data_IF_169421728137
#
_entry.id   IF_169421728137
#
_cell.length_a   1.000
_cell.length_b   1.000
_cell.length_c   1.000
_cell.angle_alpha   90.00
_cell.angle_beta   90.00
_cell.angle_gamma   90.00
#
_symmetry.space_group_name_H-M   'P 1'
#
loop_
_entity.id
_entity.type
_entity.pdbx_description
1 polymer ?
#
# COMPACT_ATOMS: atom_id res chain seq x y z
N UNK A 1 33.01 -20.05 2.15
CA UNK A 1 31.70 -19.24 2.87
C UNK A 1 30.03 -20.47 2.99
N UNK A 2 30.45 -21.29 3.60
CA UNK A 2 29.69 -22.88 3.47
C UNK A 2 28.84 -23.03 4.62
N UNK A 3 29.47 -22.92 6.19
CA UNK A 3 28.98 -23.52 6.95
C UNK A 3 28.04 -22.79 7.27
N UNK A 4 27.58 -21.35 7.42
CA UNK A 4 26.22 -20.58 7.68
C UNK A 4 25.13 -21.58 7.13
N UNK A 5 25.01 -21.30 5.71
CA UNK A 5 24.19 -22.09 4.34
C UNK A 5 23.69 -23.92 4.91
N UNK A 6 24.95 -24.54 5.36
CA UNK A 6 24.39 -25.76 6.09
C UNK A 6 23.73 -25.88 7.53
N UNK A 7 23.87 -24.95 8.47
CA UNK A 7 23.59 -24.76 9.08
C UNK A 7 22.09 -24.88 9.08
N UNK A 8 21.93 -23.65 8.14
CA UNK A 8 20.69 -23.10 7.88
C UNK A 8 19.67 -24.15 7.11
N UNK A 9 20.15 -24.76 6.05
CA UNK A 9 19.64 -25.69 5.91
C UNK A 9 19.17 -27.06 6.70
N UNK A 10 19.71 -27.34 7.92
CA UNK A 10 19.53 -28.31 8.72
C UNK A 10 18.32 -28.13 9.68
N UNK A 11 18.41 -26.42 9.84
CA UNK A 11 17.39 -25.87 11.19
C UNK A 11 16.21 -26.38 10.32
N UNK A 12 15.70 -25.70 9.03
CA UNK A 12 14.99 -25.76 8.30
C UNK A 12 14.29 -27.27 8.04
N UNK A 13 15.48 -28.26 7.81
CA UNK A 13 14.98 -29.61 7.52
C UNK A 13 14.55 -30.10 9.04
N UNK A 14 14.82 -30.01 9.88
CA UNK A 14 14.77 -30.23 11.69
C UNK A 14 13.28 -29.63 12.13
N UNK A 15 12.76 -28.41 12.12
CA UNK A 15 12.03 -27.24 12.64
C UNK A 15 11.14 -27.16 11.74
N UNK A 16 11.14 -27.19 10.19
CA UNK A 16 10.57 -26.75 8.71
C UNK A 16 9.57 -27.84 8.92
N UNK A 17 8.50 -27.07 8.82
CA UNK A 17 7.14 -28.28 8.55
C UNK A 17 6.97 -27.98 6.78
N UNK A 18 7.05 -29.34 5.98
CA UNK A 18 6.21 -29.36 4.59
C UNK A 18 5.44 -28.23 4.03
N UNK A 19 5.45 -27.57 3.33
CA UNK A 19 4.76 -26.39 2.30
C UNK A 19 5.10 -26.29 0.93
N UNK A 20 4.17 -25.51 0.34
CA UNK A 20 4.18 -25.60 -1.20
C UNK A 20 3.87 -24.06 -1.27
N UNK A 21 4.80 -23.91 -2.38
CA UNK A 21 4.09 -22.39 -2.99
C UNK A 21 4.10 -22.59 -4.21
N UNK A 22 3.07 -21.94 -4.84
CA UNK A 22 2.51 -21.94 -6.18
C UNK A 22 2.51 -20.24 -6.87
N UNK A 23 3.43 -20.81 -7.57
CA UNK A 23 3.44 -19.05 -8.22
C UNK A 23 2.18 -18.76 -8.63
N UNK A 24 1.85 -17.51 -9.73
CA UNK A 24 0.85 -17.18 -10.58
C UNK A 24 0.82 -17.59 -12.12
N UNK A 25 2.26 -18.00 -12.18
CA UNK A 25 2.76 -18.22 -13.51
C UNK A 25 3.67 -19.58 -13.57
N UNK A 26 3.49 -20.68 -12.90
CA UNK A 26 4.19 -21.52 -13.09
C UNK A 26 3.97 -22.63 -12.00
N UNK A 27 4.79 -23.80 -11.83
CA UNK A 27 4.67 -25.19 -11.53
C UNK A 27 4.65 -24.54 -9.85
N UNK A 28 3.97 -25.30 -9.09
CA UNK A 28 4.25 -25.42 -7.31
C UNK A 28 6.01 -25.79 -7.18
N UNK A 29 6.24 -25.43 -6.40
CA UNK A 29 7.69 -25.64 -5.27
C UNK A 29 7.26 -25.84 -3.97
N UNK A 30 7.94 -27.42 -3.99
CA UNK A 30 7.57 -27.70 -2.68
C UNK A 30 9.07 -26.89 -1.82
N UNK A 31 8.52 -26.57 -0.31
CA UNK A 31 9.93 -25.82 0.36
C UNK A 31 9.37 -26.41 2.00
N UNK A 32 10.27 -25.88 2.47
CA UNK A 32 10.21 -25.59 4.36
C UNK A 32 9.52 -24.77 4.78
N UNK A 33 8.80 -24.35 5.97
CA UNK A 33 8.52 -23.12 6.59
C UNK A 33 8.79 -23.49 7.68
N UNK A 34 9.20 -22.35 8.72
CA UNK A 34 8.86 -22.45 10.08
C UNK A 34 8.35 -21.58 10.52
N UNK A 35 7.26 -21.91 11.83
CA UNK A 35 6.31 -20.46 11.78
C UNK A 35 6.88 -19.57 12.91
N UNK A 36 6.74 -18.22 12.29
CA UNK A 36 7.44 -17.24 13.12
C UNK A 36 6.70 -17.22 14.76
N UNK A 37 7.64 -16.74 15.72
CA UNK A 37 6.65 -16.80 16.85
C UNK A 37 7.07 -15.37 17.43
N UNK A 38 8.54 -14.96 16.79
CA UNK A 38 8.99 -13.54 17.45
C UNK A 38 8.93 -12.50 16.40
N UNK A 39 8.90 -10.97 16.82
CA UNK A 39 8.88 -9.91 15.95
C UNK A 39 10.24 -9.97 14.90
N UNK A 40 10.50 -9.32 13.59
CA UNK A 40 11.82 -8.95 13.31
C UNK A 40 12.12 -7.40 13.66
N UNK A 41 13.45 -7.18 14.65
CA UNK A 41 13.64 -6.20 14.85
C UNK A 41 14.91 -5.66 13.91
N UNK A 42 14.19 -4.40 13.02
CA UNK A 42 15.42 -3.66 12.79
C UNK A 42 15.64 -2.39 12.96
N UNK A 43 16.63 -2.34 14.15
CA UNK A 43 16.96 -1.47 15.29
C UNK A 43 15.93 -1.23 16.06
N UNK A 44 15.77 0.03 15.98
CA UNK A 44 14.57 0.35 16.96
C UNK A 44 12.87 0.24 16.28
N UNK A 45 12.74 -0.31 15.51
CA UNK A 45 11.28 -0.77 14.31
C UNK A 45 11.19 -2.57 14.79
N UNK A 46 10.05 -2.97 15.21
CA UNK A 46 9.86 -3.75 15.27
C UNK A 46 8.74 -4.55 14.00
N UNK A 47 8.81 -5.15 13.28
CA UNK A 47 8.30 -5.78 12.27
C UNK A 47 7.33 -6.73 13.20
N UNK A 48 5.94 -6.80 13.55
CA UNK A 48 5.35 -7.63 14.73
C UNK A 48 5.13 -9.06 13.93
N UNK A 49 4.66 -10.10 14.55
CA UNK A 49 4.17 -10.69 14.36
C UNK A 49 2.62 -10.59 14.57
N UNK A 50 1.60 -10.83 13.34
CA UNK A 50 0.57 -10.68 12.99
C UNK A 50 -0.23 -12.18 12.26
N UNK A 51 -1.34 -12.47 12.32
CA UNK A 51 -1.78 -13.64 11.65
C UNK A 51 -0.94 -14.93 11.57
N UNK A 52 -0.55 -15.51 10.28
CA UNK A 52 0.50 -16.79 9.70
C UNK A 52 1.54 -15.99 9.05
N UNK A 53 2.84 -15.68 9.87
CA UNK A 53 4.28 -15.21 10.03
C UNK A 53 5.09 -16.86 9.66
N UNK A 54 5.56 -17.08 8.55
CA UNK A 54 6.12 -17.86 8.29
C UNK A 54 7.63 -17.70 7.80
N UNK A 55 8.85 -18.21 8.65
CA UNK A 55 10.00 -17.90 8.22
C UNK A 55 10.35 -19.01 6.57
N UNK A 56 11.12 -18.20 5.97
CA UNK A 56 11.12 -19.66 4.81
C UNK A 56 13.25 -19.22 4.24
N UNK A 57 13.53 -20.51 3.45
CA UNK A 57 14.84 -20.28 3.09
C UNK A 57 14.90 -19.91 1.56
N UNK A 58 15.61 -18.86 1.33
CA UNK A 58 15.29 -18.06 0.32
C UNK A 58 16.12 -19.43 -0.94
N UNK A 59 16.95 -20.19 -0.54
CA UNK A 59 17.34 -20.95 -1.94
C UNK A 59 16.56 -22.08 -2.01
N UNK A 60 15.15 -22.53 -1.25
CA UNK A 60 14.37 -23.41 -1.51
C UNK A 60 13.72 -22.57 -2.16
N UNK A 61 12.80 -21.13 -1.57
CA UNK A 61 11.60 -20.60 -2.52
C UNK A 61 11.66 -18.80 -2.07
N UNK A 62 10.89 -18.35 -3.31
CA UNK A 62 11.35 -16.96 -3.43
C UNK A 62 10.13 -16.40 -3.42
N UNK A 63 8.72 -16.38 -2.55
CA UNK A 63 7.56 -16.03 -3.01
C UNK A 63 7.28 -14.53 -3.85
N UNK A 64 6.29 -14.69 -5.08
CA UNK A 64 6.39 -13.48 -5.67
C UNK A 64 4.46 -13.22 -5.18
N UNK A 65 4.63 -11.82 -5.15
CA UNK A 65 3.28 -10.94 -4.85
C UNK A 65 2.21 -11.87 -6.12
N UNK A 66 1.20 -12.36 -5.58
CA UNK A 66 -0.17 -12.97 -6.04
C UNK A 66 -0.23 -14.44 -6.07
N UNK A 67 1.24 -14.91 -5.74
CA UNK A 67 1.18 -16.70 -5.27
C UNK A 67 0.16 -17.12 -4.32
N UNK A 68 0.69 -18.26 -4.45
CA UNK A 68 -0.18 -18.99 -2.90
C UNK A 68 0.81 -19.83 -2.00
N UNK A 69 0.83 -19.53 -0.91
CA UNK A 69 1.67 -20.52 0.08
C UNK A 69 1.08 -21.20 1.04
N UNK A 70 0.87 -22.70 0.56
CA UNK A 70 0.39 -23.69 1.54
C UNK A 70 0.92 -24.41 2.06
N UNK A 71 0.49 -24.28 3.57
CA UNK A 71 1.41 -25.51 4.96
C UNK A 71 0.04 -25.46 5.70
N UNK A 72 0.20 -27.40 6.02
CA UNK A 72 -0.54 -27.77 7.41
C UNK A 72 -1.90 -27.79 6.74
N UNK A 73 -2.86 -27.77 5.48
CA UNK A 73 -3.71 -27.86 4.13
C UNK A 73 -4.03 -26.35 4.52
N UNK A 74 -3.57 -25.38 4.71
CA UNK A 74 -4.32 -24.24 4.79
C UNK A 74 -3.43 -23.18 3.74
N UNK A 75 -4.43 -22.29 2.71
CA UNK A 75 -3.45 -22.48 1.82
C UNK A 75 -3.79 -20.11 1.95
N UNK A 76 -2.86 -19.64 1.49
CA UNK A 76 -2.22 -18.11 1.93
C UNK A 76 -1.96 -17.46 0.57
N UNK A 77 -3.08 -16.36 0.78
CA UNK A 77 -2.36 -15.68 -0.75
C UNK A 77 -1.09 -14.59 -0.45
N UNK A 78 -0.25 -14.50 -1.04
CA UNK A 78 1.04 -13.81 -1.35
C UNK A 78 0.36 -12.58 -1.09
N UNK A 79 0.27 -11.70 -0.47
CA UNK A 79 -0.43 -9.99 -0.58
C UNK A 79 0.73 -9.10 -0.80
N UNK A 80 2.11 -9.74 -0.02
CA UNK A 80 3.32 -8.45 0.64
C UNK A 80 4.50 -9.79 0.24
N UNK A 81 5.29 -9.80 -0.78
CA UNK A 81 6.57 -10.63 -1.08
C UNK A 81 7.21 -10.49 0.80
N UNK A 82 7.94 -11.89 0.27
CA UNK A 82 8.68 -11.82 2.27
C UNK A 82 9.84 -10.74 2.22
N UNK A 83 9.78 -10.76 3.44
CA UNK A 83 10.51 -9.51 4.60
C UNK A 83 12.21 -10.27 4.36
N UNK A 84 13.22 -9.85 4.07
CA UNK A 84 14.57 -10.33 4.60
C UNK A 84 14.51 -9.87 5.92
N UNK A 85 15.63 -10.65 6.39
CA UNK A 85 15.79 -10.61 7.74
C UNK A 85 16.79 -9.98 8.24
N UNK A 86 16.80 -9.35 9.15
CA UNK A 86 17.73 -8.39 10.15
C UNK A 86 19.36 -8.59 9.63
N UNK A 87 20.14 -8.12 8.88
CA UNK A 87 22.05 -8.42 8.87
C UNK A 87 22.34 -8.65 10.01
N UNK A 88 22.41 -8.75 11.18
CA UNK A 88 22.73 -8.69 12.30
C UNK A 88 22.07 -10.41 12.72
N UNK A 89 21.04 -10.52 12.77
CA UNK A 89 20.67 -11.85 12.45
C UNK A 89 20.01 -12.86 11.56
N UNK A 90 21.17 -12.38 10.57
CA UNK A 90 21.26 -13.00 8.92
C UNK A 90 22.27 -12.66 8.38
N UNK A 91 23.19 -12.90 8.44
CA UNK A 91 24.51 -11.98 8.01
C UNK A 91 24.70 -12.51 6.14
N UNK A 92 24.08 -13.53 6.25
CA UNK A 92 24.73 -14.31 4.93
C UNK A 92 23.15 -14.40 4.10
N UNK A 93 21.94 -13.60 4.92
CA UNK A 93 20.70 -13.29 4.02
C UNK A 93 20.05 -14.60 3.53
N UNK A 94 20.16 -15.73 3.85
CA UNK A 94 19.58 -16.74 3.90
C UNK A 94 17.89 -16.47 3.57
N UNK A 95 17.80 -16.23 4.71
CA UNK A 95 16.03 -15.97 5.40
C UNK A 95 15.16 -14.82 4.67
N UNK A 96 13.75 -15.31 4.49
CA UNK A 96 13.21 -14.21 4.43
C UNK A 96 11.73 -14.83 5.35
N UNK A 97 10.91 -13.53 5.97
CA UNK A 97 9.31 -13.63 6.37
C UNK A 97 8.45 -13.50 5.51
N UNK A 98 7.84 -14.44 5.07
CA UNK A 98 6.06 -13.93 4.56
C UNK A 98 5.09 -13.80 5.49
N UNK A 99 5.13 -13.11 5.60
CA UNK A 99 3.64 -12.74 6.12
C UNK A 99 1.95 -12.81 5.50
N UNK A 100 1.54 -14.21 6.02
CA UNK A 100 -0.29 -14.79 5.65
C UNK A 100 -1.23 -13.94 7.03
N UNK A 101 -2.16 -13.19 5.96
CA UNK A 101 -2.85 -12.96 6.30
C UNK A 101 -2.81 -11.30 7.76
N UNK A 102 -1.55 -10.99 7.57
CA UNK A 102 -0.95 -9.91 8.71
C UNK A 102 -1.61 -8.36 7.78
N UNK A 103 -1.44 -7.62 9.13
CA UNK A 103 -1.92 -6.01 9.21
C UNK A 103 -3.32 -6.01 8.43
N UNK A 104 -3.32 -4.43 8.36
CA UNK A 104 -4.83 -3.90 7.74
C UNK A 104 -4.60 -3.46 6.85
N UNK A 105 -5.80 -3.31 5.94
CA UNK A 105 -5.91 -2.90 4.34
C UNK A 105 -6.09 -1.13 4.67
N UNK A 106 -4.90 -0.59 3.93
CA UNK A 106 -4.98 0.94 3.95
C UNK A 106 -4.53 1.76 3.00
N UNK A 107 -4.71 2.59 2.51
CA UNK A 107 -4.80 3.70 1.17
C UNK A 107 -3.81 4.54 1.53
N UNK A 108 -2.29 4.09 0.95
CA UNK A 108 -1.22 5.01 0.88
C UNK A 108 -1.51 6.07 -0.16
N UNK A 109 -1.54 7.49 0.06
CA UNK A 109 -2.05 8.76 -0.49
C UNK A 109 -0.67 9.42 -0.70
N UNK A 110 -0.27 9.45 -2.07
CA UNK A 110 0.99 10.07 -2.58
C UNK A 110 0.33 11.83 -2.77
N UNK A 111 0.64 12.35 -1.72
CA UNK A 111 -0.36 13.94 -1.79
C UNK A 111 1.25 14.67 -2.91
N UNK A 112 0.32 15.33 -4.43
CA UNK A 112 1.40 16.24 -4.76
C UNK A 112 0.91 17.70 -5.13
N UNK A 113 1.99 18.65 -5.66
CA UNK A 113 1.19 19.88 -5.29
C UNK A 113 0.75 20.77 -4.34
N UNK A 114 0.24 21.65 -4.94
CA UNK A 114 -0.44 22.77 -3.47
C UNK A 114 -1.42 23.57 -4.09
N UNK A 115 -2.73 23.99 -3.73
CA UNK A 115 -3.78 24.53 -3.82
C UNK A 115 -4.16 24.12 -5.12
N UNK A 116 -4.20 25.10 -6.10
CA UNK A 116 -4.46 24.52 -7.90
C UNK A 116 -3.92 23.47 -8.39
N UNK A 117 -2.84 22.80 -8.04
CA UNK A 117 -2.08 21.81 -8.38
C UNK A 117 -1.99 20.67 -7.46
N UNK A 118 -3.04 20.78 -6.64
CA UNK A 118 -3.08 20.23 -5.33
C UNK A 118 -3.63 18.57 -5.92
N UNK A 119 -3.13 17.52 -5.96
CA UNK A 119 -3.65 16.25 -6.57
C UNK A 119 -3.38 14.88 -5.07
N UNK A 120 -4.60 14.88 -4.88
CA UNK A 120 -5.48 14.43 -5.43
C UNK A 120 -5.95 15.79 -4.40
N UNK A 121 -7.16 16.29 -5.50
CA UNK A 121 -8.18 17.92 -5.31
C UNK A 121 -9.23 17.30 -4.17
N UNK A 122 -8.83 18.70 -2.89
CA UNK A 122 -10.31 18.64 -2.26
C UNK A 122 -11.70 19.35 -2.68
N UNK A 123 -12.90 18.60 -2.57
CA UNK A 123 -14.10 19.40 -2.36
C UNK A 123 -14.94 17.70 -2.07
N UNK A 124 -16.18 18.39 -2.16
CA UNK A 124 -17.35 17.23 -1.90
C UNK A 124 -18.19 17.50 -2.70
N UNK A 125 -18.99 16.62 -2.98
CA UNK A 125 -20.97 16.52 -3.75
C UNK A 125 -20.23 16.76 -5.43
N UNK A 126 -19.59 15.68 -5.54
CA UNK A 126 -19.16 15.72 -6.85
C UNK A 126 -20.14 15.41 -8.12
N UNK A 127 -20.55 16.32 -8.94
CA UNK A 127 -21.54 16.52 -10.19
C UNK A 127 -21.18 16.46 -11.78
N UNK A 128 -21.60 15.85 -12.50
CA UNK A 128 -22.01 16.92 -14.02
C UNK A 128 -22.29 18.14 -13.98
N UNK A 129 -21.74 19.19 -14.35
CA UNK A 129 -22.05 20.85 -14.13
C UNK A 129 -23.13 21.38 -15.66
N UNK A 130 -22.55 20.28 -16.74
CA UNK A 130 -23.70 20.57 -18.03
C UNK A 130 -24.04 19.54 -18.17
N UNK A 131 -24.97 19.19 -18.80
CA UNK A 131 -25.64 17.85 -19.49
C UNK A 131 -24.36 17.42 -21.23
N UNK A 132 -23.73 16.24 -20.98
CA UNK A 132 -23.23 15.59 -21.68
C UNK A 132 -23.81 14.60 -22.59
N UNK A 133 -23.71 14.87 -24.02
CA UNK A 133 -24.18 13.52 -24.78
C UNK A 133 -23.74 12.90 -25.06
N UNK A 134 -24.20 10.93 -25.50
CA UNK A 134 -23.75 10.15 -25.58
C UNK A 134 -22.97 10.58 -27.02
N UNK A 135 -21.12 9.98 -26.68
CA UNK A 135 -20.31 9.87 -27.71
C UNK A 135 -19.18 11.10 -26.98
N UNK A 136 -19.81 12.07 -25.78
CA UNK A 136 -18.67 12.96 -25.43
C UNK A 136 -18.02 12.36 -24.94
N UNK A 137 -16.32 12.56 -25.29
CA UNK A 137 -14.88 12.37 -24.30
C UNK A 137 -14.35 13.33 -23.92
N UNK A 138 -15.29 14.68 -23.41
CA UNK A 138 -15.28 15.44 -22.63
C UNK A 138 -16.20 15.87 -21.42
N UNK A 139 -16.15 15.81 -20.01
CA UNK A 139 -17.16 16.45 -19.59
C UNK A 139 -16.44 17.44 -18.36
N UNK A 140 -17.65 18.12 -17.87
CA UNK A 140 -17.28 19.06 -16.98
C UNK A 140 -18.13 18.51 -15.65
N UNK A 141 -17.13 19.07 -14.66
CA UNK A 141 -17.88 18.45 -13.39
C UNK A 141 -17.77 19.51 -12.05
N UNK A 142 -18.48 19.80 -11.62
CA UNK A 142 -18.86 20.54 -10.79
C UNK A 142 -18.41 19.60 -8.99
N UNK A 143 -18.24 20.73 -8.49
CA UNK A 143 -18.51 20.59 -6.66
C UNK A 143 -18.75 21.47 -5.50
N UNK A 144 -18.49 20.79 -4.42
CA UNK A 144 -18.43 22.40 -3.46
C UNK A 144 -17.00 22.31 -2.84
N UNK A 145 -17.05 23.94 -2.81
CA UNK A 145 -15.43 23.73 -2.14
C UNK A 145 -14.03 23.04 -2.89
N UNK A 146 -13.93 23.22 -4.08
CA UNK A 146 -12.86 22.30 -4.87
C UNK A 146 -11.69 22.68 -4.95
N UNK A 147 -11.00 22.59 -4.61
CA UNK A 147 -9.48 23.43 -5.11
C UNK A 147 -8.57 22.21 -5.17
N UNK A 148 -7.76 22.27 -6.10
CA UNK A 148 -6.60 21.19 -7.24
C UNK A 148 -7.00 20.53 -8.28
N UNK A 149 -6.02 19.89 -8.49
CA UNK A 149 -6.22 19.31 -9.90
C UNK A 149 -6.25 17.84 -10.20
N UNK A 150 -7.05 17.19 -11.20
CA UNK A 150 -7.19 16.13 -11.40
C UNK A 150 -6.09 15.83 -12.63
N UNK A 151 -5.77 15.07 -12.41
CA UNK A 151 -4.31 14.28 -13.20
C UNK A 151 -4.62 13.05 -13.71
N UNK A 152 -3.96 12.69 -15.14
CA UNK A 152 -3.77 11.65 -16.18
C UNK A 152 -4.03 10.63 -14.90
N UNK A 153 -4.44 9.11 -15.38
CA UNK A 153 -4.65 7.95 -14.42
C UNK A 153 -5.65 7.88 -13.55
N UNK A 154 -6.11 9.19 -12.62
CA UNK A 154 -6.79 9.69 -12.26
C UNK A 154 -8.56 8.84 -12.77
N UNK A 155 -9.51 8.91 -11.64
CA UNK A 155 -10.59 8.10 -12.73
C UNK A 155 -11.68 8.55 -12.11
N UNK A 156 -12.88 8.87 -13.48
CA UNK A 156 -14.58 9.58 -12.36
C UNK A 156 -15.19 8.17 -12.86
N UNK A 157 -15.95 8.32 -12.25
CA UNK A 157 -17.39 7.13 -12.17
C UNK A 157 -18.76 8.08 -12.31
N UNK A 158 -19.52 7.45 -13.89
CA UNK A 158 -20.08 8.66 -14.43
C UNK A 158 -20.83 7.79 -14.75
N UNK A 159 -22.27 7.88 -14.23
CA UNK A 159 -23.60 6.50 -14.33
C UNK A 159 -23.32 5.33 -14.41
N UNK A 160 -22.53 5.07 -13.08
CA UNK A 160 -21.87 3.56 -13.19
C UNK A 160 -20.66 3.49 -14.13
N UNK A 161 -19.97 3.88 -14.70
CA UNK A 161 -18.80 3.62 -15.42
C UNK A 161 -17.83 4.17 -14.96
N UNK A 162 -16.39 3.62 -14.80
CA UNK A 162 -15.31 4.55 -14.78
C UNK A 162 -14.47 4.58 -16.20
N UNK A 163 -14.05 6.04 -15.82
CA UNK A 163 -13.61 6.61 -16.98
C UNK A 163 -12.16 7.20 -16.43
N UNK A 164 -10.93 6.66 -17.41
CA UNK A 164 -9.94 7.59 -16.47
C UNK A 164 -9.62 8.94 -17.31
N UNK A 165 -8.68 9.88 -16.75
CA UNK A 165 -8.75 10.96 -16.90
C UNK A 165 -7.61 11.02 -17.66
N UNK A 166 -7.62 11.69 -19.31
CA UNK A 166 -6.11 11.48 -19.57
C UNK A 166 -5.17 12.86 -19.94
N UNK A 167 -5.83 14.07 -19.33
CA UNK A 167 -4.82 15.50 -19.13
C UNK A 167 -5.27 15.87 -18.44
N UNK A 168 -4.09 16.75 -17.48
CA UNK A 168 -4.20 17.66 -16.51
C UNK A 168 -5.28 18.29 -16.49
N UNK A 169 -6.34 18.83 -15.30
CA UNK A 169 -7.25 19.81 -15.02
C UNK A 169 -7.42 20.80 -13.80
N UNK A 170 -7.26 21.54 -13.56
CA UNK A 170 -7.12 22.10 -12.61
C UNK A 170 -9.05 23.34 -12.06
N UNK A 171 -8.96 22.84 -10.83
CA UNK A 171 -10.50 23.47 -10.60
C UNK A 171 -10.03 25.18 -10.62
N UNK A 172 -11.27 25.62 -11.51
CA UNK A 172 -11.64 27.23 -11.26
C UNK A 172 -13.17 27.45 -10.80
N UNK A 173 -13.27 27.71 -9.75
CA UNK A 173 -14.58 28.43 -9.52
C UNK A 173 -15.85 26.90 -9.17
N UNK A 174 -15.16 26.64 -8.52
CA UNK A 174 -15.80 25.03 -7.69
C UNK A 174 -15.74 24.32 -9.30
N UNK A 175 -15.39 23.70 -10.49
CA UNK A 175 -15.46 23.19 -11.45
C UNK A 175 -14.01 22.76 -12.39
N UNK A 176 -14.05 21.56 -12.65
CA UNK A 176 -12.79 21.17 -13.78
C UNK A 176 -14.08 21.21 -15.03
N UNK A 177 -13.16 21.97 -15.69
CA UNK A 177 -13.79 21.64 -17.34
C UNK A 177 -13.16 21.31 -18.16
N UNK A 178 -14.37 21.10 -18.58
CA UNK A 178 -13.36 19.77 -20.16
C UNK A 178 -12.65 18.60 -19.89
N UNK A 179 -13.35 17.68 -18.64
CA UNK A 179 -12.42 16.77 -18.02
C UNK A 179 -12.03 15.73 -19.29
N UNK A 180 -10.94 15.50 -19.81
CA UNK A 180 -10.68 14.39 -21.16
C UNK A 180 -10.76 13.15 -20.66
N UNK A 181 -11.96 12.31 -21.07
CA UNK A 181 -11.80 10.80 -20.77
C UNK A 181 -11.27 10.15 -21.73
N UNK A 182 -10.97 8.79 -21.35
CA UNK A 182 -10.16 7.44 -21.84
C UNK A 182 -10.86 7.11 -23.22
N UNK A 183 -12.18 7.16 -23.34
CA UNK A 183 -13.29 6.83 -23.72
C UNK A 183 -14.74 7.99 -24.04
N UNK A 184 -15.50 7.61 -25.28
CA UNK A 184 -16.47 7.93 -24.98
C UNK A 184 -17.52 7.73 -23.95
N UNK A 185 -18.29 8.47 -23.96
CA UNK A 185 -19.70 8.29 -22.51
C UNK A 185 -20.44 7.33 -23.41
N UNK A 186 -20.66 5.80 -22.79
CA UNK A 186 -21.51 4.88 -23.96
C UNK A 186 -23.72 5.90 -23.61
N UNK A 187 -23.89 6.68 -22.74
CA UNK A 187 -25.13 6.99 -22.88
C UNK A 187 -24.80 8.59 -21.94
N UNK A 188 -25.96 9.60 -22.63
CA UNK A 188 -25.71 10.53 -22.30
C UNK A 188 -25.67 10.98 -20.40
N UNK A 189 -24.81 11.75 -19.68
CA UNK A 189 -24.94 12.50 -18.74
C UNK A 189 -25.77 13.68 -18.67
N UNK A 190 -26.76 13.30 -17.55
CA UNK A 190 -27.49 14.57 -17.37
C UNK A 190 -26.97 15.60 -16.60
N UNK A 191 -26.98 16.51 -16.61
CA UNK A 191 -26.34 17.83 -15.52
C UNK A 191 -26.95 17.15 -14.16
N UNK A 192 -26.07 17.77 -13.15
CA UNK A 192 -26.62 17.38 -11.90
C UNK A 192 -26.16 15.50 -11.18
N UNK A 193 -25.99 15.03 -12.55
CA UNK A 193 -25.51 13.41 -12.38
C UNK A 193 -24.39 13.35 -11.07
N UNK A 194 -24.52 12.20 -10.05
CA UNK A 194 -23.44 12.09 -9.34
C UNK A 194 -21.83 11.93 -9.50
N UNK A 195 -21.15 12.26 -9.38
CA UNK A 195 -19.84 11.47 -9.90
C UNK A 195 -19.05 11.52 -8.67
N UNK A 196 -18.43 9.87 -9.23
CA UNK A 196 -17.47 9.94 -7.94
C UNK A 196 -15.86 9.49 -8.25
N UNK A 197 -15.19 9.95 -7.63
CA UNK A 197 -13.67 10.06 -7.96
C UNK A 197 -12.31 8.94 -7.35
N UNK A 198 -11.95 8.38 -8.07
CA UNK A 198 -10.40 7.35 -7.17
C UNK A 198 -9.18 7.64 -8.15
N UNK A 199 -8.46 8.12 -7.17
CA UNK A 199 -6.96 8.52 -7.81
C UNK A 199 -5.87 7.68 -8.00
N UNK A 200 -5.03 8.00 -9.34
CA UNK A 200 -3.97 7.30 -9.15
C UNK A 200 -3.29 7.36 -7.74
N UNK A 201 -2.85 8.79 -7.42
CA UNK A 201 -2.05 8.98 -6.15
C UNK A 201 -2.66 8.01 -4.89
N UNK A 202 -3.65 6.97 -5.07
CA UNK A 202 -4.20 6.11 -3.94
C UNK A 202 -3.91 5.08 -4.00
N UNK A 203 -2.65 4.14 -3.52
CA UNK A 203 -2.27 3.12 -3.48
C UNK A 203 -2.38 1.96 -2.14
N UNK A 204 -3.45 0.90 -2.33
CA UNK A 204 -3.90 -0.19 -1.54
C UNK A 204 -2.29 -0.94 -1.05
N UNK A 205 -2.30 -0.76 0.48
CA UNK A 205 -1.21 -1.63 0.41
C UNK A 205 -2.06 -2.09 2.02
N UNK A 206 -0.84 -3.09 2.88
CA UNK A 206 -1.10 -3.84 4.30
C UNK A 206 -0.16 -2.76 5.33
N UNK A 207 -0.21 -2.65 6.32
CA UNK A 207 -0.07 -1.98 7.25
C UNK A 207 -0.23 -2.77 9.03
N UNK A 208 0.76 -2.68 9.83
CA UNK A 208 0.33 -2.98 11.16
C UNK A 208 -0.32 -2.05 11.79
N UNK A 209 -1.07 -1.90 12.25
CA UNK A 209 -1.53 -0.83 13.66
C UNK A 209 -1.05 -0.86 15.05
N UNK A 210 -0.43 0.69 15.07
CA UNK A 210 0.38 -0.03 16.70
C UNK A 210 0.02 1.46 17.54
N UNK A 211 0.27 1.45 18.72
CA UNK A 211 -0.29 2.48 19.92
C UNK A 211 1.72 2.55 20.39
N UNK A 212 1.32 4.00 20.19
CA UNK A 212 2.81 4.48 21.19
C UNK A 212 2.48 3.90 22.61
N UNK A 213 4.36 3.75 22.85
CA UNK A 213 4.24 3.02 24.18
C UNK A 213 4.11 4.62 25.32
N UNK A 214 3.81 4.33 26.58
CA UNK A 214 3.34 5.18 27.46
C UNK A 214 4.85 5.87 27.48
N UNK A 215 6.22 5.37 27.52
CA UNK A 215 7.23 6.26 27.93
C UNK A 215 7.49 7.33 26.26
N UNK A 216 6.71 6.67 25.31
CA UNK A 216 7.01 7.84 24.03
C UNK A 216 5.84 8.72 23.90
N UNK A 217 5.35 8.67 24.93
CA UNK A 217 4.25 10.25 24.66
C UNK A 217 4.64 11.37 25.27
N UNK A 218 5.69 11.54 25.22
CA UNK A 218 6.31 12.63 25.69
C UNK A 218 7.61 13.08 24.40
N UNK A 219 6.46 14.55 23.75
CA UNK A 219 7.42 15.40 22.79
C UNK A 219 6.28 14.83 21.53
N UNK A 220 5.47 15.86 21.68
CA UNK A 220 4.41 15.94 19.98
C UNK A 220 3.26 14.45 19.66
N UNK A 221 3.21 13.61 20.36
CA UNK A 221 2.28 12.74 20.43
C UNK A 221 1.13 13.40 21.05
N UNK A 222 -0.31 13.41 20.58
CA UNK A 222 -0.96 13.49 21.20
C UNK A 222 -2.48 12.40 21.20
N UNK A 223 -3.16 12.69 22.06
CA UNK A 223 -4.88 11.64 22.34
C UNK A 223 -5.01 11.33 20.81
N UNK A 224 -4.93 9.82 20.34
CA UNK A 224 -5.80 9.64 18.98
C UNK A 224 -4.67 9.36 18.05
N UNK A 225 -3.24 9.80 18.21
CA UNK A 225 -2.19 9.73 17.37
C UNK A 225 -2.02 7.82 17.20
N UNK A 226 -1.33 7.55 16.27
CA UNK A 226 -1.46 6.19 15.86
C UNK A 226 0.28 5.85 14.85
N UNK A 227 0.48 4.66 15.51
CA UNK A 227 1.90 4.09 14.40
C UNK A 227 1.44 3.22 13.52
N UNK A 228 2.08 3.40 12.71
CA UNK A 228 1.63 2.50 11.33
C UNK A 228 3.14 2.11 11.35
N UNK A 229 3.30 0.45 10.62
CA UNK A 229 4.32 0.08 10.42
C UNK A 229 4.13 -0.44 9.22
N UNK A 230 4.80 -0.34 7.69
CA UNK A 230 5.17 -0.56 6.71
C UNK A 230 6.08 -1.60 6.34
N UNK A 231 6.07 -2.82 5.79
CA UNK A 231 6.98 -2.74 4.95
C UNK A 231 7.55 -2.35 3.81
N UNK A 232 8.69 -2.10 2.98
CA UNK A 232 9.42 -1.58 2.03
C UNK A 232 8.47 -2.11 0.69
N UNK A 233 8.87 -3.54 0.86
CA UNK A 233 8.15 -4.44 -0.21
C UNK A 233 6.51 -4.31 0.01
N UNK A 234 6.21 -4.01 0.88
CA UNK A 234 4.80 -3.67 0.61
C UNK A 234 4.05 -1.95 -0.03
N UNK A 235 4.97 -1.84 0.23
CA UNK A 235 4.99 0.04 -0.47
C UNK A 235 5.27 -0.48 -1.96
N UNK A 236 6.84 -0.89 -2.46
CA UNK A 236 6.87 -1.52 -3.86
C UNK A 236 5.61 -2.28 -4.39
N UNK A 237 5.32 -3.35 -3.67
CA UNK A 237 4.15 -3.73 -4.77
C UNK A 237 2.85 -3.46 -4.56
N UNK A 238 2.66 -1.99 -4.01
CA UNK A 238 1.88 -1.72 -4.31
C UNK A 238 1.94 0.32 -5.36
N UNK A 239 3.26 -0.09 -5.49
CA UNK A 239 3.25 0.79 -6.47
C UNK A 239 3.74 1.90 -5.72
N UNK A 240 4.23 2.48 -4.89
CA UNK A 240 4.49 3.33 -4.05
C UNK A 240 6.36 3.93 -4.72
N UNK A 241 6.31 4.57 -5.11
CA UNK A 241 8.11 4.89 -5.62
C UNK A 241 8.31 6.18 -5.10
N UNK A 242 7.57 6.78 -3.81
CA UNK A 242 8.80 7.83 -3.13
C UNK A 242 8.69 7.25 -1.54
N UNK A 243 9.72 7.65 -1.15
CA UNK A 243 9.52 7.72 0.51
C UNK A 243 8.32 8.12 1.23
N UNK A 244 8.03 7.38 2.50
CA UNK A 244 6.83 8.14 2.82
C UNK A 244 7.53 9.65 3.91
N UNK A 245 6.89 10.37 3.85
CA UNK A 245 6.71 11.74 4.28
C UNK A 245 5.42 12.41 4.93
N UNK A 246 5.55 13.29 5.37
CA UNK A 246 4.94 14.49 6.00
C UNK A 246 3.95 15.30 5.32
N UNK A 247 4.65 15.32 3.78
CA UNK A 247 3.46 15.42 2.71
C UNK A 247 2.26 14.50 2.34
N UNK A 248 2.28 13.44 3.09
CA UNK A 248 1.56 12.03 2.61
C UNK A 248 0.55 12.06 3.58
N UNK A 249 -0.37 10.83 3.38
CA UNK A 249 -1.68 10.11 4.23
C UNK A 249 -1.97 9.06 3.95
N UNK A 250 -2.66 8.57 4.84
CA UNK A 250 -3.17 7.19 4.87
C UNK A 250 -4.50 6.96 4.96
N UNK A 251 -5.05 6.35 4.40
CA UNK A 251 -6.55 6.13 4.75
C UNK A 251 -7.15 4.90 5.20
N UNK A 252 -7.70 4.70 6.60
CA UNK A 252 -7.87 3.07 6.87
C UNK A 252 -9.07 3.34 7.28
N UNK A 253 -10.19 2.32 6.19
CA UNK A 253 -11.52 2.74 6.34
C UNK A 253 -12.07 4.09 5.49
N UNK A 254 -12.59 4.85 6.05
CA UNK A 254 -13.16 6.15 5.78
C UNK A 254 -12.38 7.68 6.28
N UNK A 255 -11.70 6.72 6.74
CA UNK A 255 -11.29 7.85 8.22
C UNK A 255 -9.65 8.40 7.42
N UNK A 256 -9.14 9.44 7.10
CA UNK A 256 -7.68 9.94 6.67
C UNK A 256 -7.03 10.54 7.86
N UNK A 257 -5.66 9.81 7.71
CA UNK A 257 -4.88 10.11 8.75
C UNK A 257 -3.62 11.16 8.24
N UNK A 258 -2.75 11.74 8.60
CA UNK A 258 -2.21 12.68 8.19
C UNK A 258 -0.52 12.04 8.59
N UNK A 259 0.26 11.95 7.94
CA UNK A 259 1.79 11.32 8.24
C UNK A 259 2.23 12.68 9.02
N UNK A 260 2.76 12.72 9.60
CA UNK A 260 3.70 13.75 10.86
C UNK A 260 4.94 13.51 10.91
N UNK A 261 5.28 11.98 11.02
CA UNK A 261 6.72 11.83 11.25
C UNK A 261 6.85 10.05 10.37
N UNK A 262 7.42 10.24 9.40
CA UNK A 262 8.33 8.74 9.05
C UNK A 262 9.88 8.64 9.37
N UNK A 263 9.90 7.15 9.55
CA UNK A 263 11.41 6.64 9.98
C UNK A 263 11.41 5.50 9.47
N UNK A 264 12.38 5.52 8.64
CA UNK A 264 12.81 3.90 8.24
C UNK A 264 13.93 3.42 8.68
N UNK A 265 14.17 1.98 8.99
CA UNK A 265 14.64 1.28 9.60
C UNK A 265 15.31 0.51 8.03
N UNK A 266 17.03 0.85 7.78
CA UNK A 266 17.62 0.54 6.58
C UNK A 266 18.38 -0.75 6.98
N UNK A 267 19.27 -1.38 5.66
CA UNK A 267 19.90 -2.50 5.78
C UNK A 267 20.70 -2.13 4.38
N UNK A 268 22.26 -1.80 4.77
CA UNK A 268 23.11 -1.60 2.84
C UNK A 268 22.57 -0.10 2.40
N UNK A 269 22.11 0.72 3.42
CA UNK A 269 21.22 1.92 2.91
C UNK A 269 19.64 2.20 2.09
N UNK A 270 19.50 0.51 2.03
CA UNK A 270 17.83 0.62 1.91
C UNK A 270 17.00 0.62 2.64
N UNK A 271 15.80 1.40 2.50
CA UNK A 271 14.90 1.03 3.73
C UNK A 271 14.04 -0.49 3.31
N UNK A 272 13.90 -0.80 4.50
CA UNK A 272 12.90 -2.38 4.61
C UNK A 272 12.08 -2.25 5.86
N UNK A 273 11.96 -1.53 6.52
CA UNK A 273 10.60 -0.98 7.26
C UNK A 273 10.68 0.39 7.56
N UNK A 274 9.35 0.82 7.20
CA UNK A 274 8.73 2.34 8.06
C UNK A 274 7.59 2.30 9.05
N UNK A 275 8.55 3.21 9.53
CA UNK A 275 7.90 3.60 10.99
C UNK A 275 6.99 4.69 10.91
N UNK A 276 5.59 5.40 10.75
CA UNK A 276 4.84 6.17 10.35
C UNK A 276 4.01 6.63 11.83
N UNK A 277 4.84 7.82 12.12
CA UNK A 277 3.49 8.55 13.42
C UNK A 277 2.41 9.00 12.46
N UNK A 278 1.16 8.75 12.11
CA UNK A 278 0.15 9.28 12.16
C UNK A 278 -0.85 10.33 12.93
N UNK A 279 -1.74 10.95 12.41
CA UNK A 279 -2.34 11.93 13.57
C UNK A 279 -3.42 12.33 12.28
N UNK A 280 -4.94 12.69 12.90
CA UNK A 280 -6.12 12.70 12.18
C UNK A 280 -6.17 14.23 12.29
#
# INVERSE_FOLDING_TARGET
MTYGAQQMAVQFRVLGVPALYTPPTANPIPCRAIRATQPLRFGTIDLPVEGACWDLLRSEVAPEFGGTFTVGGAAYPVDIPPIPFPVDQDPEGLRARLLCGWGTSATFRTTTGNQNTLNPPTGSGWTVATAAPAGASNVTIKATLTTGQLLPGDRAVIGGDAFAITAPVSAAGNVFANVPLDRALPTPAAAGAPVAFSFACDQLLKVAVRSFEAGQLLGGIVVGDQRLIVPQVALDAAGVMVEPSAAHSVLIGAQRWRVKTAVAARQAGAAVLWDLHVGA
#
